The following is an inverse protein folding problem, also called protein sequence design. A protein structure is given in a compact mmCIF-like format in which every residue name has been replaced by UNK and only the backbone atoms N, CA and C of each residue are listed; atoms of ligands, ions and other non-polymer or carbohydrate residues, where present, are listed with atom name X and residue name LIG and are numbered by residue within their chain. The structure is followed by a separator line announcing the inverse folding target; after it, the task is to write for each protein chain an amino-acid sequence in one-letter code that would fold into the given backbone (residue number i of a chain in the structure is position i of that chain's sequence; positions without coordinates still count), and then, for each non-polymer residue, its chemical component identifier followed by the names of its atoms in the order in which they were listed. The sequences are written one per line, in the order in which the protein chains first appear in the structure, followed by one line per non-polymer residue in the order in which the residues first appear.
data_IF_508436854038
#
_entry.id   IF_508436854038
#
_cell.length_a   1.000
_cell.length_b   1.000
_cell.length_c   1.000
_cell.angle_alpha   90.00
_cell.angle_beta   90.00
_cell.angle_gamma   90.00
#
_symmetry.space_group_name_H-M   'P 1'
#
loop_
_entity.id
_entity.type
_entity.pdbx_description
1 polymer ?
#
# COMPACT_ATOMS: atom_id res chain seq x y z
N UNK A 1 -26.78 -64.52 -19.60
CA UNK A 1 -25.48 -64.02 -18.81
C UNK A 1 -24.92 -62.12 -19.24
N UNK A 2 -25.22 -61.02 -18.02
CA UNK A 2 -24.84 -60.35 -18.50
C UNK A 2 -24.54 -59.72 -17.10
N UNK A 3 -23.47 -59.15 -17.67
CA UNK A 3 -22.20 -57.72 -16.28
C UNK A 3 -22.50 -57.88 -15.30
N UNK A 4 -21.97 -58.62 -14.25
CA UNK A 4 -21.90 -58.13 -12.85
C UNK A 4 -20.04 -57.91 -12.79
N UNK A 5 -19.81 -56.86 -13.58
CA UNK A 5 -18.19 -56.82 -13.63
C UNK A 5 -17.80 -55.65 -13.59
N UNK A 6 -18.25 -54.79 -13.38
CA UNK A 6 -17.95 -53.38 -13.34
C UNK A 6 -17.87 -52.08 -12.27
N UNK A 7 -18.69 -52.61 -11.51
CA UNK A 7 -18.89 -52.15 -9.95
C UNK A 7 -16.85 -51.60 -9.34
N UNK A 8 -16.45 -50.60 -10.19
CA UNK A 8 -15.49 -50.33 -8.95
C UNK A 8 -15.51 -50.11 -7.22
N UNK A 9 -14.62 -50.94 -6.72
CA UNK A 9 -14.98 -50.36 -5.18
C UNK A 9 -14.91 -49.04 -4.92
N UNK A 10 -16.06 -48.45 -4.28
CA UNK A 10 -15.78 -47.07 -3.51
C UNK A 10 -14.38 -46.92 -2.61
N UNK A 11 -13.56 -46.08 -3.61
CA UNK A 11 -12.25 -45.73 -3.15
C UNK A 11 -12.30 -45.39 -1.51
N UNK A 12 -11.41 -45.86 -0.59
CA UNK A 12 -11.21 -45.90 0.82
C UNK A 12 -10.65 -44.31 1.13
N UNK A 13 -9.66 -43.84 0.00
CA UNK A 13 -9.05 -42.44 0.14
C UNK A 13 -9.78 -41.41 -0.05
N UNK A 14 -10.44 -40.53 0.68
CA UNK A 14 -11.40 -39.54 0.07
C UNK A 14 -10.35 -38.47 -0.84
N UNK A 15 -11.76 -38.42 -2.13
CA UNK A 15 -11.05 -37.43 -2.97
C UNK A 15 -10.05 -36.31 -2.49
N UNK A 16 -10.27 -35.38 -1.70
CA UNK A 16 -9.41 -34.74 -1.23
C UNK A 16 -9.11 -34.56 0.25
N UNK A 17 -7.38 -34.54 0.59
CA UNK A 17 -6.92 -34.47 1.70
C UNK A 17 -7.18 -33.36 2.26
N UNK A 18 -8.06 -33.60 3.85
CA UNK A 18 -8.11 -32.25 4.56
C UNK A 18 -7.44 -31.95 5.38
N UNK A 19 -6.21 -30.52 4.82
CA UNK A 19 -5.30 -30.32 5.83
C UNK A 19 -5.51 -29.88 7.13
N UNK A 20 -5.24 -30.18 8.27
CA UNK A 20 -5.80 -29.49 9.45
C UNK A 20 -5.72 -28.19 9.50
N UNK A 21 -6.44 -27.29 10.04
CA UNK A 21 -6.38 -26.08 10.45
C UNK A 21 -6.32 -25.71 11.50
N UNK A 22 -5.56 -24.74 12.26
CA UNK A 22 -5.56 -24.58 13.45
C UNK A 22 -5.97 -22.90 13.82
N UNK A 23 -6.60 -22.69 14.86
CA UNK A 23 -7.49 -21.88 15.79
C UNK A 23 -6.61 -21.03 15.93
N UNK A 24 -6.63 -19.68 15.90
CA UNK A 24 -5.98 -18.70 16.89
C UNK A 24 -5.78 -19.24 18.13
N UNK A 25 -7.09 -19.22 19.06
CA UNK A 25 -6.75 -19.96 20.91
C UNK A 25 -6.03 -21.31 20.72
N UNK A 26 -6.10 -22.27 19.84
CA UNK A 26 -5.20 -22.99 19.94
C UNK A 26 -3.85 -23.21 19.89
N UNK A 27 -3.43 -22.11 19.04
CA UNK A 27 -2.06 -21.72 18.76
C UNK A 27 -1.32 -20.78 19.89
N UNK A 28 -2.35 -20.05 20.72
CA UNK A 28 -1.86 -19.40 21.66
C UNK A 28 -1.75 -20.01 23.16
N UNK A 29 -2.60 -21.13 23.38
CA UNK A 29 -2.62 -22.34 24.24
C UNK A 29 -1.31 -23.00 24.08
N UNK A 30 -1.18 -23.67 23.42
CA UNK A 30 0.07 -24.62 22.92
C UNK A 30 1.38 -23.61 23.05
N UNK A 31 1.39 -22.11 22.71
CA UNK A 31 2.86 -21.68 22.38
C UNK A 31 2.94 -21.09 24.11
N UNK A 32 1.68 -21.01 24.79
CA UNK A 32 2.00 -21.08 26.52
C UNK A 32 2.44 -22.14 27.41
N UNK A 33 1.76 -23.25 27.03
CA UNK A 33 2.27 -25.01 27.73
C UNK A 33 3.68 -25.56 27.02
N UNK A 34 4.13 -24.62 25.96
CA UNK A 34 5.58 -24.87 25.37
C UNK A 34 6.81 -23.54 26.23
N UNK A 35 5.70 -22.94 25.98
CA UNK A 35 6.86 -21.87 26.68
C UNK A 35 7.24 -22.06 28.15
N UNK A 36 6.00 -22.79 29.01
CA UNK A 36 5.65 -23.13 30.46
C UNK A 36 6.32 -24.65 30.84
N UNK A 37 7.01 -25.45 29.34
CA UNK A 37 7.52 -26.66 29.75
C UNK A 37 8.88 -26.32 30.02
N UNK A 38 9.43 -26.76 30.43
CA UNK A 38 10.94 -27.34 31.33
C UNK A 38 12.01 -27.86 29.77
N UNK A 39 13.10 -27.62 29.98
CA UNK A 39 14.00 -27.85 29.13
C UNK A 39 14.11 -29.20 28.91
N UNK A 40 14.35 -29.75 27.96
CA UNK A 40 13.71 -31.38 27.49
C UNK A 40 12.56 -31.97 27.31
N UNK A 41 11.36 -31.50 28.02
CA UNK A 41 10.20 -31.96 28.01
C UNK A 41 9.28 -31.10 26.76
N UNK A 42 10.03 -30.12 26.36
CA UNK A 42 9.28 -29.12 25.26
C UNK A 42 8.76 -30.11 23.85
N UNK A 43 9.65 -31.04 23.47
CA UNK A 43 9.45 -31.83 22.54
C UNK A 43 8.26 -32.71 23.06
N UNK A 44 8.32 -33.74 24.11
CA UNK A 44 6.78 -34.47 24.47
C UNK A 44 6.01 -33.22 24.15
N UNK A 45 5.79 -32.34 24.09
CA UNK A 45 4.37 -31.63 24.35
C UNK A 45 4.07 -31.45 22.88
N UNK A 46 5.49 -31.18 22.18
CA UNK A 46 5.52 -31.27 20.93
C UNK A 46 4.32 -32.62 19.97
N UNK A 47 4.87 -33.74 20.82
CA UNK A 47 4.40 -34.73 19.70
C UNK A 47 3.34 -35.33 20.28
N UNK A 48 2.66 -35.26 21.32
CA UNK A 48 1.44 -34.82 21.94
C UNK A 48 0.34 -34.05 21.47
N UNK A 49 0.71 -32.90 20.80
CA UNK A 49 -0.37 -32.08 19.72
C UNK A 49 0.33 -32.28 18.38
N UNK A 50 0.87 -33.13 17.79
CA UNK A 50 1.85 -33.40 16.59
C UNK A 50 2.21 -32.43 15.89
N UNK A 51 3.19 -31.86 16.22
CA UNK A 51 3.57 -30.23 15.68
C UNK A 51 4.75 -30.67 16.07
N UNK A 52 5.08 -29.64 14.88
CA UNK A 52 7.06 -29.56 14.18
C UNK A 52 7.49 -28.15 15.45
N UNK A 53 8.69 -28.49 15.44
CA UNK A 53 9.18 -27.02 15.53
C UNK A 53 9.21 -25.85 14.97
N UNK A 54 9.32 -25.60 14.18
CA UNK A 54 8.65 -24.70 12.58
C UNK A 54 7.37 -23.94 12.84
N UNK A 55 6.29 -25.11 13.21
CA UNK A 55 4.89 -24.36 13.73
C UNK A 55 5.32 -23.48 14.80
N UNK A 56 5.66 -23.71 15.86
CA UNK A 56 6.23 -22.81 17.21
C UNK A 56 6.84 -21.63 16.76
N UNK A 57 7.72 -22.06 16.06
CA UNK A 57 8.95 -20.93 15.27
C UNK A 57 7.88 -19.95 15.00
N UNK A 58 7.01 -20.39 13.62
CA UNK A 58 6.18 -19.30 13.20
C UNK A 58 5.15 -18.51 13.94
N UNK A 59 4.50 -19.29 14.94
CA UNK A 59 3.96 -18.77 15.64
C UNK A 59 3.90 -18.22 16.64
N UNK A 60 5.09 -18.27 17.16
CA UNK A 60 6.29 -16.63 18.14
C UNK A 60 6.13 -16.07 16.80
N UNK A 61 6.75 -15.90 15.66
CA UNK A 61 6.62 -14.59 14.88
C UNK A 61 5.27 -14.06 14.78
N UNK A 62 4.37 -14.91 14.36
CA UNK A 62 3.13 -14.10 14.07
C UNK A 62 2.48 -13.67 15.69
N UNK A 63 2.44 -14.16 16.40
CA UNK A 63 2.02 -13.71 17.95
C UNK A 63 2.82 -12.07 17.94
N UNK A 64 4.48 -12.01 17.58
CA UNK A 64 4.66 -10.90 17.82
C UNK A 64 4.49 -10.21 17.14
N UNK A 65 4.29 -9.84 15.64
CA UNK A 65 4.13 -9.46 14.93
C UNK A 65 2.58 -8.90 14.98
N UNK A 66 1.48 -10.00 15.44
CA UNK A 66 0.64 -9.54 15.69
C UNK A 66 0.39 -8.60 17.11
N UNK A 67 1.09 -8.77 17.75
CA UNK A 67 0.95 -7.73 19.00
C UNK A 67 1.44 -6.36 18.58
N UNK A 68 2.76 -6.30 18.03
CA UNK A 68 3.72 -5.38 17.12
C UNK A 68 2.16 -4.36 16.12
N UNK A 69 1.80 -4.87 15.69
CA UNK A 69 0.66 -4.44 14.28
C UNK A 69 -0.53 -4.24 15.42
N UNK A 70 -0.90 -4.89 16.56
CA UNK A 70 -2.41 -5.06 17.33
C UNK A 70 -1.92 -3.10 18.58
N UNK A 71 -0.24 -2.99 18.70
CA UNK A 71 0.15 -2.06 19.61
C UNK A 71 -0.11 -0.96 18.03
N UNK A 72 0.49 -1.32 17.11
CA UNK A 72 0.59 0.16 16.12
C UNK A 72 -0.63 0.38 15.58
N UNK A 73 -1.75 -0.33 15.27
CA UNK A 73 -3.14 0.34 14.57
C UNK A 73 -3.91 -0.53 15.24
N UNK A 74 -5.24 0.72 15.42
CA UNK A 74 -6.32 0.13 16.07
C UNK A 74 -7.03 -0.90 15.03
N UNK A 75 -7.55 -1.97 15.65
CA UNK A 75 -8.46 -2.88 14.86
C UNK A 75 -9.54 -2.56 14.27
N UNK A 76 -9.41 -2.55 13.24
CA UNK A 76 -10.75 -2.22 12.15
C UNK A 76 -10.33 -2.38 10.59
N UNK A 77 -11.48 -1.38 10.08
CA UNK A 77 -11.26 -1.25 8.47
C UNK A 77 -10.35 0.06 8.53
N UNK A 78 -9.04 0.22 7.93
CA UNK A 78 -8.21 1.39 7.59
C UNK A 78 -9.20 2.66 7.56
N UNK A 79 -9.16 3.68 8.91
CA UNK A 79 -10.21 5.10 8.40
C UNK A 79 -9.41 5.59 7.45
N UNK A 80 -10.34 6.15 6.54
CA UNK A 80 -10.67 6.57 5.20
C UNK A 80 -9.54 7.91 5.59
N UNK A 81 -8.63 8.41 5.05
CA UNK A 81 -7.61 9.16 5.60
C UNK A 81 -8.04 10.48 5.18
N UNK A 82 -8.54 11.39 6.18
CA UNK A 82 -9.14 12.92 5.67
C UNK A 82 -7.89 13.59 5.45
N UNK A 83 -6.48 13.35 5.95
CA UNK A 83 -5.67 13.95 5.58
C UNK A 83 -5.10 13.93 4.64
N UNK A 84 -4.70 12.62 3.34
CA UNK A 84 -4.57 12.27 2.80
C UNK A 84 -5.53 12.61 1.68
N UNK A 85 -6.79 12.60 1.33
CA UNK A 85 -7.29 13.34 0.96
C UNK A 85 -7.28 15.06 0.60
N UNK A 86 -7.37 15.58 1.92
CA UNK A 86 -6.95 16.97 2.29
C UNK A 86 -5.14 17.35 1.33
N UNK A 87 -4.34 16.53 1.29
CA UNK A 87 -3.10 16.73 0.91
C UNK A 87 -3.39 16.46 -0.79
N UNK A 88 -4.23 15.29 -1.05
CA UNK A 88 -4.33 15.58 -2.88
C UNK A 88 -5.06 16.04 -3.17
N UNK A 89 -6.14 16.73 -2.73
CA UNK A 89 -6.90 18.32 -2.98
C UNK A 89 -5.90 19.55 -2.93
N UNK A 90 -5.34 19.52 -2.31
CA UNK A 90 -4.26 20.91 -2.07
C UNK A 90 -3.14 20.44 -3.12
N UNK A 91 -2.67 19.46 -3.35
CA UNK A 91 -1.61 19.31 -4.56
C UNK A 91 -2.46 20.18 -5.93
N UNK A 92 -3.49 18.88 -6.04
CA UNK A 92 -4.38 19.62 -7.28
C UNK A 92 -4.86 21.20 -7.46
N UNK A 93 -4.96 21.87 -6.52
CA UNK A 93 -5.20 23.12 -6.45
C UNK A 93 -3.55 23.95 -6.76
N UNK A 94 -2.65 23.51 -6.39
CA UNK A 94 -1.24 24.20 -6.40
C UNK A 94 -1.06 24.13 -7.78
N UNK A 95 -1.25 22.71 -8.23
CA UNK A 95 -0.85 22.56 -9.61
C UNK A 95 -1.35 23.21 -11.15
N UNK A 96 -2.92 23.42 -10.40
CA UNK A 96 -4.29 24.66 -11.14
C UNK A 96 -3.15 25.94 -11.08
N UNK A 97 -3.14 26.55 -9.97
CA UNK A 97 -2.17 28.08 -9.61
C UNK A 97 -1.43 28.08 -10.40
N UNK A 98 -0.39 27.16 -9.53
CA UNK A 98 1.12 27.66 -10.68
C UNK A 98 0.77 27.74 -12.57
N UNK A 99 -0.19 27.10 -12.96
CA UNK A 99 -0.22 26.75 -14.26
C UNK A 99 -1.18 28.32 -14.42
N UNK A 100 -1.83 28.62 -13.65
CA UNK A 100 -2.28 29.96 -14.12
C UNK A 100 -1.56 31.25 -13.57
N UNK A 101 -0.60 31.04 -12.61
CA UNK A 101 0.42 32.31 -12.62
C UNK A 101 1.55 31.98 -13.59
N UNK A 102 1.89 30.73 -14.42
CA UNK A 102 2.35 30.89 -15.54
C UNK A 102 1.96 31.57 -16.83
N UNK A 103 0.95 31.29 -17.21
CA UNK A 103 -0.16 32.22 -17.96
C UNK A 103 -0.27 33.39 -18.09
N UNK A 104 0.04 34.48 -16.60
CA UNK A 104 -0.53 35.65 -16.59
C UNK A 104 0.97 36.26 -16.57
N UNK A 105 2.30 35.61 -15.69
CA UNK A 105 3.61 35.91 -16.46
C UNK A 105 3.65 35.95 -17.54
N UNK A 106 3.08 34.65 -18.67
CA UNK A 106 3.85 34.72 -20.28
C UNK A 106 2.89 36.24 -20.98
N UNK A 107 1.68 37.05 -20.31
CA UNK A 107 1.00 37.61 -20.53
C UNK A 107 2.26 38.90 -20.65
N UNK A 108 2.40 39.31 -19.28
CA UNK A 108 2.99 40.28 -18.69
C UNK A 108 4.38 40.36 -19.51
N UNK A 109 5.07 39.49 -20.01
CA UNK A 109 6.35 39.29 -20.68
C UNK A 109 6.15 40.05 -22.09
N UNK A 110 4.96 39.11 -22.53
CA UNK A 110 4.62 39.77 -24.16
C UNK A 110 4.56 41.73 -23.94
N UNK A 111 3.54 41.69 -23.09
CA UNK A 111 3.24 43.59 -22.89
C UNK A 111 4.83 43.82 -22.83
N UNK A 112 5.81 43.52 -21.87
CA UNK A 112 6.94 44.22 -21.58
C UNK A 112 8.02 43.94 -23.33
N UNK A 113 8.08 43.11 -24.45
CA UNK A 113 8.21 43.25 -25.53
C UNK A 113 7.99 43.92 -26.17
N UNK A 114 6.60 44.23 -26.68
CA UNK A 114 5.52 45.21 -27.37
C UNK A 114 6.07 46.47 -27.00
N UNK A 115 6.22 46.98 -25.37
CA UNK A 115 6.47 48.09 -25.22
C UNK A 115 7.84 48.18 -25.48
N UNK A 116 8.96 47.59 -25.12
CA UNK A 116 10.20 48.31 -26.18
C UNK A 116 10.21 48.26 -27.62
N UNK A 117 9.53 47.20 -28.31
CA UNK A 117 9.16 47.34 -29.91
C UNK A 117 8.71 48.24 -29.61
N UNK A 118 7.63 49.13 -29.70
CA UNK A 118 7.14 50.44 -29.52
C UNK A 118 7.85 51.74 -29.59
N UNK A 119 8.81 51.63 -28.35
CA UNK A 119 9.98 52.93 -27.74
C UNK A 119 10.61 53.11 -29.34
N UNK A 120 11.59 51.32 -29.75
CA UNK A 120 12.72 51.34 -30.71
C UNK A 120 11.39 51.65 -32.22
N UNK A 121 10.64 51.67 -32.33
CA UNK A 121 10.25 51.88 -33.50
C UNK A 121 9.53 53.47 -33.69
N UNK A 122 9.59 54.20 -33.02
CA UNK A 122 9.02 55.46 -32.01
C UNK A 122 10.78 56.25 -32.00
N UNK A 123 11.17 55.85 -31.55
CA UNK A 123 12.72 56.45 -31.65
C UNK A 123 13.71 56.23 -32.72
N UNK A 124 13.00 55.26 -34.08
CA UNK A 124 13.24 55.10 -35.49
C UNK A 124 13.22 56.14 -36.30
N UNK A 125 11.64 56.69 -36.06
CA UNK A 125 10.66 57.67 -36.72
C UNK A 125 10.83 59.02 -36.43
N UNK A 126 11.28 59.06 -35.31
CA UNK A 126 11.91 60.56 -34.84
C UNK A 126 13.32 61.30 -35.49
N UNK A 127 13.65 60.25 -36.49
CA UNK A 127 15.32 60.62 -37.23
C UNK A 127 14.74 61.47 -39.05
N UNK A 128 13.64 61.98 -38.52
CA UNK A 128 13.22 63.02 -39.91
C UNK A 128 13.94 64.58 -39.56
N UNK A 129 14.43 64.38 -40.63
CA UNK A 129 14.99 66.24 -40.93
C UNK A 129 13.93 67.22 -40.50
N UNK A 130 13.96 68.05 -39.49
CA UNK A 130 12.85 68.97 -39.18
C UNK A 130 13.85 69.90 -40.23
N UNK A 131 12.35 69.95 -41.42
CA UNK A 131 12.44 71.84 -41.98
C UNK A 131 12.36 72.65 -41.50
N UNK A 132 12.96 73.43 -41.72
CA UNK A 132 13.09 75.00 -41.20
C UNK A 132 12.28 75.66 -42.17
N UNK A 133 11.36 76.25 -42.09
CA UNK A 133 10.96 77.54 -42.61
C UNK A 133 11.71 78.82 -42.10
#
# INVERSE_FOLDING_TARGET
MADDATRRPDPEVPERARRRTFTAKYKLKVLTDYDAAPDGEKGAVLRREGLYSSHITEWRKARDVGALAGLAAPRGRKRRDAQAERIARLEADNERLEKELAKTRAVVDVQAKLHVLLETLSESTDCGPRSKR
#
